data_IF_655713604345
#
_entry.id   IF_655713604345
#
_cell.length_a   1.000
_cell.length_b   1.000
_cell.length_c   1.000
_cell.angle_alpha   90.00
_cell.angle_beta   90.00
_cell.angle_gamma   90.00
#
_symmetry.space_group_name_H-M   'P 1'
#
loop_
_entity.id
_entity.type
_entity.pdbx_description
1 polymer ?
#
# COMPACT_ATOMS: atom_id res chain seq x y z
N UNK A 1 -14.09 11.55 -23.51
CA UNK A 1 -13.42 11.55 -22.56
C UNK A 1 -11.94 11.39 -23.08
N UNK A 2 -11.44 10.77 -24.00
CA UNK A 2 -10.52 10.42 -25.01
C UNK A 2 -9.42 11.82 -25.10
N UNK A 3 -9.52 12.92 -25.47
CA UNK A 3 -9.13 14.00 -24.84
C UNK A 3 -8.21 14.12 -23.67
N UNK A 4 -9.16 14.24 -22.93
CA UNK A 4 -8.58 14.38 -21.75
C UNK A 4 -8.03 13.71 -20.93
N UNK A 5 -8.18 12.22 -21.34
CA UNK A 5 -6.82 11.38 -20.92
C UNK A 5 -5.59 11.22 -22.08
N UNK A 6 -5.56 12.05 -23.09
CA UNK A 6 -4.46 12.31 -23.24
C UNK A 6 -3.56 13.77 -22.79
N UNK A 7 -4.29 14.56 -22.15
CA UNK A 7 -4.21 15.97 -21.82
C UNK A 7 -3.36 15.42 -20.02
N UNK A 8 -4.32 14.55 -19.60
CA UNK A 8 -3.43 13.46 -18.60
C UNK A 8 -2.85 13.23 -18.48
N UNK A 9 -2.29 12.25 -19.54
CA UNK A 9 -1.15 11.44 -19.34
C UNK A 9 -0.13 12.27 -19.68
N UNK A 10 -0.36 13.76 -20.61
CA UNK A 10 1.30 14.49 -20.87
C UNK A 10 1.33 15.39 -19.61
N UNK A 11 0.16 15.89 -18.53
CA UNK A 11 0.61 16.39 -17.46
C UNK A 11 1.27 15.21 -16.04
N UNK A 12 1.47 13.95 -16.52
CA UNK A 12 2.39 13.28 -15.88
C UNK A 12 3.48 13.48 -15.71
N UNK A 13 3.86 13.26 -14.83
CA UNK A 13 5.99 13.04 -14.36
C UNK A 13 5.87 11.53 -15.09
N UNK A 14 7.11 10.92 -15.81
CA UNK A 14 7.36 9.64 -16.16
C UNK A 14 7.14 8.77 -15.24
N UNK A 15 7.35 9.10 -13.67
CA UNK A 15 7.23 8.09 -12.70
C UNK A 15 5.43 7.99 -12.22
N UNK A 16 5.08 8.96 -12.70
CA UNK A 16 3.59 9.13 -12.36
C UNK A 16 2.31 8.06 -12.81
N UNK A 17 1.20 8.15 -11.75
CA UNK A 17 -0.10 7.21 -12.21
C UNK A 17 -0.96 7.85 -12.15
N UNK A 18 -1.74 7.48 -12.92
CA UNK A 18 -3.33 7.72 -13.16
C UNK A 18 -4.08 6.74 -12.34
N UNK A 19 -5.50 7.60 -11.70
CA UNK A 19 -6.12 6.47 -10.85
C UNK A 19 -7.71 6.74 -11.37
N UNK A 20 -8.09 6.06 -11.99
CA UNK A 20 -9.84 6.35 -12.82
C UNK A 20 -10.67 5.81 -11.91
N UNK A 21 -11.60 5.91 -11.23
CA UNK A 21 -13.09 4.99 -10.71
C UNK A 21 -14.07 5.32 -11.66
N UNK A 22 -14.36 4.21 -11.65
CA UNK A 22 -15.40 3.58 -12.84
C UNK A 22 -16.27 2.37 -12.42
N UNK A 23 -17.59 2.13 -12.62
CA UNK A 23 -18.69 1.18 -12.24
C UNK A 23 -18.22 0.43 -13.27
N UNK A 24 -19.26 -0.85 -13.26
CA UNK A 24 -18.88 -2.17 -14.42
C UNK A 24 -19.34 -1.95 -15.45
N UNK A 25 -20.35 -1.13 -15.81
CA UNK A 25 -20.72 -0.29 -16.97
C UNK A 25 -19.52 -0.28 -17.87
N UNK A 26 -19.13 0.67 -17.58
CA UNK A 26 -18.20 1.60 -18.35
C UNK A 26 -16.71 1.07 -18.26
N UNK A 27 -16.24 0.25 -17.13
CA UNK A 27 -15.01 -0.21 -16.64
C UNK A 27 -14.05 -0.51 -18.33
N UNK A 28 -14.73 -1.89 -18.60
CA UNK A 28 -14.04 -2.16 -19.94
C UNK A 28 -13.92 -1.15 -21.06
N UNK A 29 -14.43 -0.56 -21.33
CA UNK A 29 -14.54 0.51 -22.37
C UNK A 29 -13.16 1.31 -22.21
N UNK A 30 -13.60 2.35 -20.61
CA UNK A 30 -12.47 2.34 -20.33
C UNK A 30 -10.87 2.41 -20.38
N UNK A 31 -11.21 0.43 -19.93
CA UNK A 31 -9.78 0.11 -20.19
C UNK A 31 -9.03 0.27 -21.57
N UNK A 32 -9.68 0.07 -22.44
CA UNK A 32 -9.86 0.09 -23.54
C UNK A 32 -9.57 1.54 -24.02
N UNK A 33 -9.25 2.38 -23.47
CA UNK A 33 -9.45 4.09 -24.05
C UNK A 33 -8.11 4.05 -23.82
N UNK A 34 -8.01 4.05 -22.06
CA UNK A 34 -6.55 3.59 -21.56
C UNK A 34 -5.04 2.95 -21.89
N UNK A 35 -5.39 1.48 -22.45
CA UNK A 35 -4.57 1.12 -23.25
C UNK A 35 -3.95 1.85 -24.47
N UNK A 36 -5.24 2.50 -25.18
CA UNK A 36 -5.06 2.94 -26.45
C UNK A 36 -3.97 4.26 -26.07
N UNK A 37 -4.27 5.15 -24.84
CA UNK A 37 -3.37 6.30 -24.70
C UNK A 37 -2.49 6.11 -23.68
N UNK A 38 -2.31 5.00 -22.81
CA UNK A 38 -1.18 4.85 -22.13
C UNK A 38 -0.27 4.11 -22.41
N UNK A 39 -0.70 3.12 -22.85
CA UNK A 39 -0.26 1.85 -23.59
C UNK A 39 -1.15 0.95 -22.45
N UNK A 40 -1.39 -0.40 -23.10
CA UNK A 40 -1.31 -1.99 -22.37
C UNK A 40 -0.38 -2.09 -21.64
N UNK A 41 0.60 -1.89 -21.60
CA UNK A 41 2.09 -2.34 -21.16
C UNK A 41 2.50 -1.34 -19.70
N UNK A 42 1.87 -0.39 -20.26
CA UNK A 42 1.66 0.66 -18.72
C UNK A 42 0.53 0.26 -17.60
N UNK A 43 -0.40 -0.75 -18.15
CA UNK A 43 -1.52 -1.12 -17.07
C UNK A 43 -0.31 -1.95 -15.48
N UNK A 44 -0.93 -1.04 -14.38
CA UNK A 44 -0.89 -1.56 -13.12
C UNK A 44 -1.66 -2.46 -12.56
N UNK A 45 -2.88 -2.11 -12.60
CA UNK A 45 -4.08 -3.19 -12.04
C UNK A 45 -5.51 -2.61 -12.16
N UNK A 46 -6.76 -3.52 -12.09
CA UNK A 46 -7.54 -2.82 -12.06
C UNK A 46 -8.37 -3.30 -10.22
N UNK A 47 -8.42 -2.19 -9.46
CA UNK A 47 -8.87 -2.67 -8.17
C UNK A 47 -10.34 -2.18 -8.07
N UNK A 48 -10.48 -3.36 -7.27
CA UNK A 48 -12.04 -3.48 -7.12
C UNK A 48 -12.47 -2.93 -5.57
N UNK A 49 -13.01 -1.78 -5.38
CA UNK A 49 -13.59 -1.20 -4.56
C UNK A 49 -15.13 -1.03 -3.74
N UNK A 50 -15.08 -1.90 -2.53
CA UNK A 50 -15.88 -2.22 -1.49
C UNK A 50 -16.50 -0.83 -1.63
N UNK A 51 -18.01 -0.59 -2.04
CA UNK A 51 -18.30 0.41 -1.72
C UNK A 51 -19.31 0.65 -0.92
N UNK A 52 -20.38 -0.59 -0.95
CA UNK A 52 -21.26 -0.95 0.01
C UNK A 52 -21.56 -2.80 0.45
N UNK A 53 -21.78 -2.90 1.62
CA UNK A 53 -22.12 -4.53 2.31
C UNK A 53 -23.73 -4.52 2.76
N UNK A 54 -24.23 -4.79 1.67
CA UNK A 54 -25.58 -5.48 1.98
C UNK A 54 -26.26 -4.47 1.62
N UNK A 55 -27.79 -4.63 1.46
CA UNK A 55 -28.74 -4.05 0.79
C UNK A 55 -29.24 -4.10 -0.48
N UNK A 56 -30.09 -3.50 -0.95
CA UNK A 56 -30.34 -3.37 -1.93
C UNK A 56 -31.43 -3.96 -2.84
N UNK A 57 -32.36 -3.39 -3.65
CA UNK A 57 -33.45 -3.95 -3.88
C UNK A 57 -33.19 -4.79 -5.44
N UNK A 58 -32.12 -5.20 -5.72
CA UNK A 58 -31.87 -5.92 -7.27
C UNK A 58 -32.14 -7.52 -7.17
N UNK A 59 -32.81 -7.53 -8.32
CA UNK A 59 -33.75 -8.97 -8.64
C UNK A 59 -32.74 -9.93 -8.92
N UNK A 60 -31.53 -9.96 -9.51
CA UNK A 60 -30.57 -11.21 -9.66
C UNK A 60 -29.22 -10.97 -8.06
N UNK A 61 -28.39 -9.76 -8.59
CA UNK A 61 -27.51 -9.59 -7.52
C UNK A 61 -27.58 -7.62 -7.05
N UNK A 62 -26.71 -8.01 -5.96
CA UNK A 62 -26.49 -6.44 -5.50
C UNK A 62 -24.96 -6.21 -5.93
N UNK A 63 -24.77 -5.15 -6.72
CA UNK A 63 -23.04 -4.93 -7.41
C UNK A 63 -23.15 -3.91 -5.99
N UNK A 64 -22.13 -4.26 -5.09
CA UNK A 64 -21.42 -3.89 -4.00
C UNK A 64 -20.07 -3.34 -4.09
N UNK A 65 -19.25 -3.20 -5.66
CA UNK A 65 -18.48 -2.82 -5.70
C UNK A 65 -17.90 -1.85 -6.93
N UNK A 66 -17.48 -0.89 -6.49
CA UNK A 66 -16.81 0.01 -8.18
C UNK A 66 -15.15 -0.69 -8.67
N UNK A 67 -14.62 0.03 -9.48
CA UNK A 67 -13.40 0.08 -9.78
C UNK A 67 -12.74 0.71 -9.62
N UNK A 68 -11.21 0.58 -9.86
CA UNK A 68 -10.58 1.68 -9.90
C UNK A 68 -9.52 1.01 -10.79
N UNK A 69 -8.98 2.21 -11.86
CA UNK A 69 -8.16 1.65 -13.16
C UNK A 69 -6.68 2.20 -13.14
N UNK A 70 -5.77 1.72 -12.45
CA UNK A 70 -4.55 2.16 -12.70
C UNK A 70 -3.59 2.12 -13.39
N UNK A 71 -2.89 3.26 -14.50
CA UNK A 71 -1.94 3.13 -14.70
C UNK A 71 -0.58 3.81 -14.65
N UNK A 72 0.42 3.75 -14.83
CA UNK A 72 1.77 4.63 -15.17
C UNK A 72 1.81 5.16 -16.59
N UNK A 73 2.44 6.31 -16.08
CA UNK A 73 2.64 6.94 -17.87
C UNK A 73 3.73 6.27 -18.36
N UNK A 74 4.74 5.23 -17.55
CA UNK A 74 6.06 4.55 -17.82
C UNK A 74 6.30 3.51 -16.57
N UNK A 75 5.74 2.44 -17.04
CA UNK A 75 5.55 1.40 -15.73
C UNK A 75 7.42 1.50 -15.49
N UNK A 76 8.27 0.94 -16.21
CA UNK A 76 9.76 0.72 -16.12
C UNK A 76 10.12 2.20 -15.17
N UNK A 77 9.70 3.18 -15.04
CA UNK A 77 9.77 4.70 -14.25
C UNK A 77 9.15 4.58 -13.03
N UNK A 78 8.00 3.73 -12.91
CA UNK A 78 6.98 3.99 -12.03
C UNK A 78 7.59 3.19 -10.79
N UNK A 79 7.53 3.79 -9.19
CA UNK A 79 7.76 3.32 -8.63
C UNK A 79 6.43 2.09 -7.63
N UNK A 80 6.74 1.41 -7.20
CA UNK A 80 5.99 0.27 -7.03
C UNK A 80 5.14 0.76 -5.71
N UNK A 81 3.42 0.13 -5.83
CA UNK A 81 2.59 1.15 -5.28
C UNK A 81 2.74 0.30 -3.59
N UNK A 82 3.15 1.12 -3.10
CA UNK A 82 2.77 1.06 -1.51
C UNK A 82 1.78 1.86 -0.68
N UNK A 83 1.47 1.28 0.24
CA UNK A 83 0.63 1.45 1.19
C UNK A 83 1.77 1.96 2.88
N UNK A 84 1.06 2.60 3.56
CA UNK A 84 1.38 2.89 5.08
C UNK A 84 1.83 1.33 5.54
N UNK A 85 2.36 0.88 6.01
CA UNK A 85 2.69 -0.43 7.09
C UNK A 85 1.23 -0.83 8.14
N UNK A 86 0.61 -1.76 7.36
CA UNK A 86 -0.61 -1.86 8.94
C UNK A 86 0.61 -3.01 9.89
N UNK A 87 1.50 -1.98 10.91
CA UNK A 87 1.89 -2.68 12.05
C UNK A 87 1.32 -3.60 12.71
N UNK A 88 1.78 -4.64 13.29
CA UNK A 88 0.77 -5.88 14.17
C UNK A 88 1.97 -6.28 15.28
N UNK A 89 3.05 -5.46 15.34
CA UNK A 89 4.18 -5.35 16.26
C UNK A 89 4.09 -3.84 17.05
N UNK A 90 5.31 -4.29 17.73
CA UNK A 90 5.68 -2.85 19.14
C UNK A 90 6.13 -1.67 18.04
N UNK A 91 5.29 -1.06 18.21
CA UNK A 91 5.72 0.55 17.91
C UNK A 91 6.69 1.18 19.31
N UNK A 92 7.80 1.94 18.59
CA UNK A 92 8.90 1.81 19.60
C UNK A 92 9.19 3.94 18.99
N UNK A 93 9.15 4.64 19.78
CA UNK A 93 9.81 6.25 19.70
C UNK A 93 11.28 5.60 19.88
N UNK A 94 12.31 6.36 19.12
CA UNK A 94 13.65 6.34 18.78
C UNK A 94 14.13 7.69 18.32
N UNK A 95 15.23 8.43 19.19
CA UNK A 95 15.18 9.80 18.61
C UNK A 95 14.30 10.85 17.96
N UNK A 96 13.37 10.77 18.69
CA UNK A 96 12.20 11.59 18.05
C UNK A 96 11.40 10.94 16.72
N UNK A 97 11.57 9.58 16.35
CA UNK A 97 11.04 8.71 15.39
C UNK A 97 10.13 7.65 15.35
N UNK A 98 9.18 7.19 14.83
CA UNK A 98 8.71 6.13 15.43
C UNK A 98 8.87 4.99 14.25
N UNK A 99 9.58 3.77 14.99
CA UNK A 99 9.82 2.51 14.67
C UNK A 99 8.83 1.58 15.26
N UNK A 100 8.65 0.65 14.38
CA UNK A 100 8.10 -1.25 14.67
C UNK A 100 9.72 -2.23 14.64
N UNK A 101 8.78 -3.07 15.39
CA UNK A 101 9.99 -3.94 15.81
C UNK A 101 9.52 -5.38 14.76
N UNK A 102 10.54 -5.50 13.97
CA UNK A 102 9.95 -6.42 12.39
C UNK A 102 10.58 -7.63 13.26
N UNK A 103 10.11 -8.89 13.44
CA UNK A 103 10.41 -10.40 14.25
C UNK A 103 10.65 -11.18 13.41
N UNK A 104 9.64 -11.52 11.74
CA UNK A 104 9.41 -12.49 10.72
C UNK A 104 10.75 -12.40 9.87
N UNK A 105 11.28 -11.25 10.16
CA UNK A 105 12.64 -10.97 8.91
C UNK A 105 13.42 -12.15 9.01
N UNK A 106 13.85 -12.45 10.46
CA UNK A 106 14.80 -13.26 10.76
C UNK A 106 14.50 -14.81 10.53
N UNK A 107 13.08 -14.98 10.11
CA UNK A 107 12.91 -16.30 10.14
C UNK A 107 12.81 -16.57 8.41
N UNK A 108 12.60 -15.21 7.90
CA UNK A 108 12.41 -15.56 6.13
C UNK A 108 14.14 -14.96 5.62
N UNK A 109 15.09 -14.37 6.47
CA UNK A 109 16.00 -14.89 5.82
C UNK A 109 16.96 -16.24 6.14
N UNK A 110 16.26 -16.96 6.94
CA UNK A 110 16.78 -18.24 7.01
C UNK A 110 16.09 -18.86 6.31
N UNK A 111 15.02 -19.15 5.68
CA UNK A 111 14.31 -19.74 5.18
C UNK A 111 13.31 -20.74 5.61
N UNK A 112 12.75 -20.61 7.07
CA UNK A 112 12.87 -21.89 7.92
C UNK A 112 10.92 -20.91 8.23
N UNK A 113 9.92 -22.20 8.37
CA UNK A 113 8.94 -22.13 9.31
C UNK A 113 8.88 -22.48 10.78
N UNK A 114 8.32 -21.17 11.16
CA UNK A 114 8.44 -21.51 13.15
C UNK A 114 9.71 -20.34 13.20
N UNK A 115 9.58 -20.40 14.68
CA UNK A 115 10.75 -19.32 15.29
C UNK A 115 11.75 -19.31 15.29
N UNK A 116 12.58 -18.79 14.67
CA UNK A 116 13.92 -18.86 14.67
C UNK A 116 14.92 -17.61 16.16
N UNK A 117 15.75 -18.33 16.60
CA UNK A 117 16.22 -17.55 17.80
C UNK A 117 16.98 -17.38 17.66
N UNK A 118 18.38 -16.61 18.23
CA UNK A 118 19.22 -16.03 18.50
C UNK A 118 20.01 -17.05 18.73
N UNK A 119 20.03 -17.42 19.81
CA UNK A 119 20.87 -19.12 20.33
C UNK A 119 20.96 -19.64 19.37
N UNK A 120 20.27 -20.19 17.93
CA UNK A 120 20.47 -21.34 17.37
C UNK A 120 20.83 -20.92 16.09
N UNK A 121 21.55 -19.33 16.13
CA UNK A 121 21.85 -19.02 14.61
C UNK A 121 23.08 -20.18 14.13
N UNK A 122 23.89 -20.42 14.85
CA UNK A 122 25.11 -21.58 14.46
C UNK A 122 24.34 -22.75 14.37
N UNK A 123 23.61 -22.70 14.43
CA UNK A 123 22.98 -24.48 13.65
C UNK A 123 22.45 -24.44 12.54
N UNK A 124 22.29 -23.61 11.80
CA UNK A 124 21.67 -22.84 10.64
C UNK A 124 22.52 -22.32 9.75
N UNK A 125 23.51 -21.28 10.09
CA UNK A 125 24.14 -19.95 9.64
C UNK A 125 25.62 -20.45 10.29
N UNK A 126 26.66 -19.47 9.62
CA UNK A 126 27.78 -19.81 10.03
C UNK A 126 28.24 -18.30 11.20
N UNK A 127 29.51 -18.51 11.44
CA UNK A 127 30.29 -17.67 12.23
C UNK A 127 29.92 -16.54 11.67
N UNK A 128 30.21 -16.17 11.00
CA UNK A 128 30.15 -14.85 9.57
C UNK A 128 28.67 -14.24 10.44
N UNK A 129 27.35 -15.07 9.77
CA UNK A 129 25.94 -14.18 9.91
C UNK A 129 25.95 -14.18 11.59
N UNK A 130 26.10 -15.04 12.43
CA UNK A 130 26.57 -14.64 13.98
C UNK A 130 27.10 -13.44 14.01
N UNK A 131 28.16 -12.86 14.13
CA UNK A 131 29.28 -12.03 14.02
C UNK A 131 28.31 -10.26 13.31
N UNK A 132 27.59 -10.54 12.14
CA UNK A 132 27.09 -9.83 11.38
C UNK A 132 25.54 -9.40 12.36
N UNK A 133 24.86 -10.12 13.12
CA UNK A 133 23.84 -9.80 14.24
C UNK A 133 24.41 -9.29 15.27
N UNK A 134 25.34 -9.66 15.89
CA UNK A 134 25.99 -9.78 17.22
C UNK A 134 26.56 -7.40 16.92
N UNK A 135 26.94 -7.52 16.12
CA UNK A 135 27.33 -6.26 15.21
C UNK A 135 25.76 -5.21 15.22
N UNK A 136 25.00 -6.05 14.55
CA UNK A 136 23.78 -5.06 14.42
C UNK A 136 23.02 -4.63 15.73
N UNK A 137 23.04 -5.85 16.80
CA UNK A 137 23.02 -5.47 18.02
C UNK A 137 23.63 -3.85 18.61
N UNK A 138 24.87 -4.66 18.49
CA UNK A 138 25.79 -3.23 19.23
C UNK A 138 25.29 -1.81 18.63
N UNK A 139 25.23 -1.81 17.25
CA UNK A 139 24.60 -0.56 16.86
C UNK A 139 23.72 -0.15 16.95
N UNK A 140 22.98 -0.92 17.52
CA UNK A 140 21.19 -0.42 18.16
C UNK A 140 20.33 -0.76 16.76
N UNK A 141 20.80 -1.64 15.68
CA UNK A 141 19.71 -1.97 14.58
C UNK A 141 19.02 -3.40 14.64
N UNK A 142 19.38 -3.93 15.81
CA UNK A 142 18.77 -4.98 16.28
C UNK A 142 18.31 -4.82 17.96
N UNK A 143 17.46 -5.48 17.99
CA UNK A 143 17.06 -5.97 19.62
C UNK A 143 17.10 -7.62 19.66
N UNK A 144 16.93 -7.77 21.26
CA UNK A 144 17.19 -9.42 21.53
C UNK A 144 15.62 -8.72 21.99
N UNK A 145 14.63 -9.63 21.90
CA UNK A 145 13.25 -10.21 22.75
C UNK A 145 13.34 -11.32 23.03
N UNK A 146 13.23 -11.27 24.54
CA UNK A 146 12.55 -12.66 25.29
C UNK A 146 11.58 -13.67 25.06
N UNK A 147 11.48 -14.84 24.60
CA UNK A 147 11.19 -15.66 24.12
C UNK A 147 10.96 -17.11 24.34
N UNK A 148 10.28 -17.52 25.30
CA UNK A 148 9.88 -19.42 25.90
C UNK A 148 11.56 -19.74 25.77
N UNK A 149 12.13 -18.60 26.97
CA UNK A 149 13.98 -18.83 27.42
C UNK A 149 14.85 -18.64 26.48
N UNK A 150 14.03 -17.94 25.18
CA UNK A 150 15.44 -17.97 24.34
C UNK A 150 15.01 -16.58 23.69
N UNK A 151 15.95 -15.80 22.33
CA UNK A 151 15.40 -14.67 22.04
C UNK A 151 15.38 -14.80 20.61
N UNK A 152 14.33 -14.07 20.32
CA UNK A 152 14.43 -12.87 19.09
C UNK A 152 14.45 -12.09 18.78
N UNK A 153 15.64 -12.29 17.86
CA UNK A 153 16.64 -11.25 17.10
C UNK A 153 15.03 -10.19 15.81
N UNK A 154 14.66 -8.98 16.92
CA UNK A 154 13.61 -7.58 16.04
C UNK A 154 14.90 -6.84 15.31
N UNK A 155 14.53 -6.17 14.11
CA UNK A 155 14.57 -5.40 13.56
C UNK A 155 14.08 -3.78 13.76
N UNK A 156 15.11 -3.19 13.94
CA UNK A 156 14.29 -1.69 13.84
C UNK A 156 13.77 -1.08 12.20
N UNK A 157 12.36 -1.27 11.93
CA UNK A 157 12.24 -0.51 10.76
C UNK A 157 11.38 0.95 11.10
N UNK A 158 11.76 2.08 10.14
CA UNK A 158 11.10 3.55 10.50
C UNK A 158 9.69 2.99 10.07
N UNK A 159 8.77 3.38 10.52
CA UNK A 159 7.48 3.77 10.39
C UNK A 159 6.64 4.44 9.10
N UNK A 160 7.45 5.87 8.91
CA UNK A 160 7.32 6.28 7.83
C UNK A 160 7.75 6.26 6.53
N UNK A 161 9.09 5.25 6.61
CA UNK A 161 9.72 4.69 5.59
C UNK A 161 9.04 3.40 5.34
N UNK A 162 8.30 2.99 5.83
CA UNK A 162 8.03 0.91 5.67
C UNK A 162 6.66 1.01 4.44
N UNK A 163 6.09 0.36 4.34
CA UNK A 163 5.18 0.25 3.24
C UNK A 163 4.66 -1.12 3.37
N UNK A 164 3.40 -1.59 2.81
CA UNK A 164 3.02 -2.65 2.16
C UNK A 164 2.40 -2.94 1.01
N UNK A 165 2.57 -3.66 0.59
CA UNK A 165 2.23 -4.38 -0.90
C UNK A 165 0.56 -3.95 -1.04
N UNK A 166 -0.18 -3.23 -1.81
CA UNK A 166 -1.32 -2.51 -2.10
C UNK A 166 -2.26 -4.23 -2.66
N UNK A 167 -3.14 -4.69 -1.77
CA UNK A 167 -4.46 -5.85 -2.02
C UNK A 167 -5.38 -5.17 -3.21
N UNK A 168 -5.28 -5.36 -4.47
CA UNK A 168 -5.99 -5.50 -5.51
C UNK A 168 -7.77 -5.08 -5.03
N UNK A 169 -8.04 -5.98 -3.96
CA UNK A 169 -9.59 -5.08 -3.10
C UNK A 169 -9.36 -4.52 -1.88
N UNK A 170 -9.90 -3.11 -2.07
CA UNK A 170 -9.93 -2.24 -0.92
C UNK A 170 -11.55 -2.17 -0.34
N UNK A 171 -11.35 -1.48 0.57
CA UNK A 171 -12.53 -1.48 1.25
C UNK A 171 -12.91 0.02 1.54
N UNK A 172 -13.56 1.00 0.85
CA UNK A 172 -13.95 2.22 1.22
C UNK A 172 -15.56 2.19 1.05
N UNK A 173 -16.47 2.52 1.85
CA UNK A 173 -17.61 2.28 1.62
C UNK A 173 -18.58 3.58 1.55
N UNK A 174 -19.27 4.50 0.49
CA UNK A 174 -19.63 5.36 -0.11
C UNK A 174 -20.18 6.46 0.60
N UNK A 175 -21.65 5.28 1.78
CA UNK A 175 -21.70 6.42 3.12
C UNK A 175 -20.62 7.18 3.83
N UNK A 176 -19.15 6.50 3.78
CA UNK A 176 -18.16 7.94 4.13
C UNK A 176 -18.18 8.84 3.57
N UNK A 177 -17.93 8.83 1.80
CA UNK A 177 -17.98 9.98 1.36
C UNK A 177 -19.09 10.73 1.58
N UNK A 178 -20.43 10.67 1.54
CA UNK A 178 -20.93 11.29 2.15
C UNK A 178 -21.38 12.03 3.10
N UNK A 179 -20.59 11.47 4.31
CA UNK A 179 -20.39 11.83 5.78
C UNK A 179 -19.10 13.01 5.97
N UNK A 180 -18.28 12.67 5.30
CA UNK A 180 -17.02 13.70 4.61
C UNK A 180 -17.52 15.28 4.08
N UNK A 181 -19.06 14.64 3.12
CA UNK A 181 -18.94 16.18 2.47
C UNK A 181 -19.85 16.68 3.60
N UNK A 182 -20.73 15.88 4.48
CA UNK A 182 -21.94 16.71 5.59
C UNK A 182 -21.30 17.87 6.55
N UNK A 183 -19.93 17.05 6.90
CA UNK A 183 -18.59 18.03 7.80
C UNK A 183 -18.31 19.71 6.83
N UNK A 184 -17.97 19.34 5.91
CA UNK A 184 -17.89 20.46 5.24
C UNK A 184 -19.09 21.47 4.86
N UNK A 185 -20.29 21.04 4.93
CA UNK A 185 -21.64 21.15 4.49
C UNK A 185 -22.12 21.31 2.89
N UNK A 186 -21.56 20.41 2.36
CA UNK A 186 -21.22 20.26 1.02
C UNK A 186 -22.21 18.89 0.20
N UNK A 187 -22.58 18.09 1.34
CA UNK A 187 -23.38 17.19 0.93
C UNK A 187 -24.58 16.78 0.09
N UNK A 188 -25.40 18.59 -0.21
CA UNK A 188 -26.49 18.51 -1.24
C UNK A 188 -25.44 18.92 -2.75
N UNK A 189 -24.54 18.96 -2.95
CA UNK A 189 -24.10 19.78 -4.49
C UNK A 189 -23.44 18.23 -4.74
N UNK A 190 -23.00 16.97 -4.54
CA UNK A 190 -22.18 16.38 -5.06
C UNK A 190 -23.49 14.86 -4.83
N UNK A 191 -23.93 13.69 -5.92
CA UNK A 191 -24.19 12.71 -5.90
C UNK A 191 -23.03 11.29 -6.10
N UNK A 192 -22.91 10.78 -5.01
CA UNK A 192 -22.38 9.67 -4.85
C UNK A 192 -21.14 10.17 -4.66
N UNK A 193 -20.24 10.60 -4.21
CA UNK A 193 -19.03 10.96 -3.67
C UNK A 193 -18.20 9.94 -2.94
N UNK A 194 -16.92 9.77 -3.59
CA UNK A 194 -16.22 9.59 -2.99
C UNK A 194 -15.46 9.52 -1.64
N UNK A 195 -15.33 8.45 -0.57
CA UNK A 195 -15.01 8.75 0.58
C UNK A 195 -13.14 9.15 0.16
N UNK A 196 -13.08 10.22 1.06
CA UNK A 196 -11.99 10.86 0.98
C UNK A 196 -10.57 10.03 1.47
N UNK A 197 -10.41 8.95 2.53
CA UNK A 197 -10.05 7.93 2.73
C UNK A 197 -9.14 6.91 1.44
N UNK A 198 -10.39 6.90 0.52
CA UNK A 198 -10.42 6.12 -0.72
C UNK A 198 -8.65 6.91 -1.38
N UNK A 199 -9.29 8.27 -1.78
CA UNK A 199 -8.14 8.99 -2.51
C UNK A 199 -6.81 9.17 -1.53
N UNK A 200 -6.76 9.48 -0.37
CA UNK A 200 -5.93 9.98 0.62
C UNK A 200 -5.20 8.15 0.30
N UNK A 201 -5.48 6.94 0.36
CA UNK A 201 -4.70 5.76 0.43
C UNK A 201 -4.36 6.20 -0.81
N UNK A 202 -4.76 5.91 -2.10
CA UNK A 202 -4.08 6.18 -3.79
C UNK A 202 -3.08 7.34 -3.68
N UNK A 203 -3.48 8.43 -2.96
CA UNK A 203 -2.04 9.39 -2.83
C UNK A 203 -1.26 9.28 -2.59
N UNK A 204 -1.32 8.76 -1.26
CA UNK A 204 -0.22 7.89 -0.51
C UNK A 204 0.73 7.07 -1.01
N UNK A 205 -0.29 6.15 -1.70
CA UNK A 205 0.33 4.62 -2.25
C UNK A 205 1.13 5.13 -3.43
N UNK A 206 0.84 6.05 -4.13
CA UNK A 206 1.43 6.65 -5.59
C UNK A 206 2.98 7.55 -5.43
N UNK A 207 2.91 8.04 -3.59
CA UNK A 207 3.88 9.18 -3.95
C UNK A 207 4.68 8.53 -2.53
N UNK A 208 4.78 7.55 -1.22
CA UNK A 208 4.94 7.43 -0.15
C UNK A 208 6.40 6.78 -0.27
N UNK A 209 6.46 6.19 -1.50
CA UNK A 209 8.47 6.13 -1.69
C UNK A 209 8.83 7.02 -2.57
N UNK A 210 8.33 7.85 -2.87
CA UNK A 210 8.90 9.19 -3.70
C UNK A 210 9.58 10.34 -2.30
N UNK A 211 9.52 10.11 -1.46
CA UNK A 211 10.01 10.87 -0.05
C UNK A 211 11.48 11.53 -0.29
N UNK A 212 11.93 10.54 -1.32
CA UNK A 212 13.38 10.29 -1.31
C UNK A 212 13.91 11.48 -2.16
N UNK A 213 13.30 11.85 -3.06
CA UNK A 213 13.54 12.43 -4.66
C UNK A 213 13.04 14.23 -4.31
N UNK A 214 12.72 14.66 -4.02
CA UNK A 214 12.28 16.27 -3.46
C UNK A 214 11.09 16.67 -4.47
N UNK A 215 10.24 15.74 -4.48
CA UNK A 215 9.21 15.72 -5.38
C UNK A 215 8.38 15.95 -5.10
N UNK A 216 7.56 16.95 -4.22
CA UNK A 216 6.54 17.00 -3.87
C UNK A 216 6.59 18.99 -3.69
#
# INVERSE_FOLDING_TARGET
>A
IYPRLKVARDLLSDNGYICISIDDNEVNNMQKLCNEVFGESNFVSNFIVIRSEGGGLAKRAVIGHDYLLVYAKQIDSAIPLGRPKDVRGQIVEKDGEQYWIETDWFREEFGRYGTCHYEDILIWHDAKKKQEIDEGIRKGLYILIPRNGKHIVGRYRKLAEDTSKFYTVVKHLNKNGVKDLEGIELSKIFDFPKPTSLVKEFILGTTILSKNNNDI
#
